data_IF_185016755567
#
_entry.id   IF_185016755567
#
_cell.length_a   1.000
_cell.length_b   1.000
_cell.length_c   1.000
_cell.angle_alpha   90.00
_cell.angle_beta   90.00
_cell.angle_gamma   90.00
#
_symmetry.space_group_name_H-M   'P 1'
#
loop_
_entity.id
_entity.type
_entity.pdbx_description
1 polymer ?
#
# COMPACT_ATOMS: atom_id res chain seq x y z
N UNK A 1 9.59 12.52 13.12
CA UNK A 1 8.30 12.17 12.54
C UNK A 1 8.23 11.40 11.56
N UNK A 2 7.64 10.41 11.53
CA UNK A 2 7.01 9.24 10.65
C UNK A 2 5.86 9.84 10.05
N UNK A 3 5.77 9.77 8.80
CA UNK A 3 5.16 9.65 7.24
C UNK A 3 3.98 9.00 7.07
N UNK A 4 2.89 8.31 7.05
CA UNK A 4 2.51 7.04 6.86
C UNK A 4 1.88 8.19 5.13
N UNK A 5 2.57 7.48 3.99
CA UNK A 5 1.75 7.95 2.63
C UNK A 5 0.51 6.69 1.85
N UNK A 6 -0.69 7.18 1.94
CA UNK A 6 -1.58 6.12 1.18
C UNK A 6 -1.46 6.73 0.01
N UNK A 7 -1.08 5.89 -1.25
CA UNK A 7 -0.96 6.25 -2.29
C UNK A 7 -2.61 5.41 -3.38
N UNK A 8 -3.14 6.62 -4.08
CA UNK A 8 -4.54 5.92 -4.26
C UNK A 8 -4.83 6.38 -5.52
N UNK A 9 -5.41 6.33 -6.28
CA UNK A 9 -5.92 7.08 -7.75
C UNK A 9 -7.45 6.40 -8.29
N UNK A 10 -8.12 6.64 -8.85
CA UNK A 10 -9.41 6.13 -9.53
C UNK A 10 -9.40 5.65 -10.86
N UNK A 11 -8.22 5.56 -11.83
CA UNK A 11 -7.87 5.43 -13.02
C UNK A 11 -7.39 3.88 -12.60
N UNK A 12 -7.58 3.16 -12.25
CA UNK A 12 -7.68 1.66 -12.29
C UNK A 12 -8.17 1.21 -13.58
N UNK A 13 -7.24 0.60 -14.56
CA UNK A 13 -7.58 -0.10 -15.67
C UNK A 13 -8.26 -1.27 -15.34
N UNK A 14 -8.28 -2.48 -14.73
CA UNK A 14 -9.29 -3.77 -14.35
C UNK A 14 -9.95 -3.89 -13.49
N UNK A 15 -10.73 -2.52 -12.73
CA UNK A 15 -11.44 -2.58 -11.54
C UNK A 15 -11.24 -0.39 -10.95
N UNK A 16 -11.96 0.08 -12.45
CA UNK A 16 -11.98 1.33 -12.64
C UNK A 16 -12.63 1.95 -11.01
N UNK A 17 -12.57 3.16 -10.24
CA UNK A 17 -12.68 3.68 -9.14
C UNK A 17 -13.09 2.76 -8.03
N UNK A 18 -12.15 1.53 -8.08
CA UNK A 18 -12.30 0.47 -6.27
C UNK A 18 -11.78 1.09 -5.73
N UNK A 19 -11.56 2.39 -5.02
CA UNK A 19 -10.75 3.21 -4.29
C UNK A 19 -12.16 3.88 -3.34
N UNK A 20 -13.25 4.11 -4.55
CA UNK A 20 -14.25 4.75 -4.23
C UNK A 20 -15.61 4.05 -4.07
N UNK A 21 -15.22 2.26 -3.95
CA UNK A 21 -16.26 1.84 -3.90
C UNK A 21 -16.71 1.19 -2.54
N UNK A 22 -18.00 1.19 -2.62
CA UNK A 22 -18.87 1.27 -1.02
C UNK A 22 -18.21 -0.05 -0.50
N UNK A 23 -17.80 -0.53 0.80
CA UNK A 23 -17.02 -1.70 1.44
C UNK A 23 -18.03 -1.36 2.85
N UNK A 24 -19.29 -2.03 3.16
CA UNK A 24 -19.85 -2.02 4.48
C UNK A 24 -20.16 -0.44 4.31
N UNK A 25 -20.80 0.38 3.14
CA UNK A 25 -21.35 1.69 3.48
C UNK A 25 -20.41 2.86 3.46
N UNK A 26 -18.97 1.93 3.50
CA UNK A 26 -17.86 3.81 3.19
C UNK A 26 -16.89 3.17 2.15
N UNK A 27 -16.37 4.19 1.68
CA UNK A 27 -15.38 3.81 0.20
C UNK A 27 -14.67 3.34 0.80
N UNK A 28 -14.15 2.33 0.08
CA UNK A 28 -12.70 1.05 0.30
C UNK A 28 -11.76 1.62 1.13
N UNK A 29 -11.41 3.02 0.55
CA UNK A 29 -10.00 3.96 0.64
C UNK A 29 -10.22 4.23 2.42
N UNK A 30 -11.54 4.94 2.49
CA UNK A 30 -11.84 5.40 3.92
C UNK A 30 -11.88 4.41 5.23
N UNK A 31 -11.85 2.77 4.56
CA UNK A 31 -12.10 1.69 5.64
C UNK A 31 -10.16 1.48 5.57
N UNK A 32 -9.70 1.65 4.74
CA UNK A 32 -8.10 1.57 4.81
C UNK A 32 -7.44 2.76 5.96
N UNK A 33 -7.60 3.93 5.29
CA UNK A 33 -7.26 5.38 6.58
C UNK A 33 -7.79 5.07 7.69
N UNK A 34 -9.08 4.61 7.87
CA UNK A 34 -9.73 4.23 9.39
C UNK A 34 -8.44 3.17 9.56
N UNK A 35 -8.18 2.07 9.48
CA UNK A 35 -7.31 0.88 9.93
C UNK A 35 -5.74 1.62 9.66
N UNK A 36 -5.42 2.24 8.95
CA UNK A 36 -4.18 3.08 9.24
C UNK A 36 -3.62 3.67 10.07
N UNK A 37 -5.17 4.47 10.36
CA UNK A 37 -5.03 6.03 12.01
C UNK A 37 -4.38 4.83 13.02
N UNK A 38 -5.02 3.66 13.99
CA UNK A 38 -4.53 2.70 15.17
C UNK A 38 -3.21 2.14 14.71
N UNK A 39 -2.26 2.52 13.41
CA UNK A 39 -0.50 2.68 13.20
C UNK A 39 -0.25 3.80 15.03
N UNK A 40 0.80 3.20 15.90
CA UNK A 40 1.42 3.67 17.06
C UNK A 40 2.35 3.98 16.48
N UNK A 41 3.07 3.77 15.42
CA UNK A 41 4.41 4.20 14.67
C UNK A 41 4.28 5.50 13.67
N UNK A 42 3.09 5.26 13.16
CA UNK A 42 2.80 6.42 12.17
C UNK A 42 2.29 7.75 12.71
N UNK A 43 3.14 8.98 12.90
CA UNK A 43 2.79 10.08 13.41
C UNK A 43 1.57 11.06 12.34
N UNK A 44 1.89 10.72 11.11
CA UNK A 44 0.96 11.30 10.24
C UNK A 44 0.61 10.84 9.31
N UNK A 45 -0.61 10.22 9.05
CA UNK A 45 -1.33 9.70 7.57
C UNK A 45 -1.74 11.04 6.70
N UNK A 46 -1.47 10.74 5.51
CA UNK A 46 -1.79 11.38 4.34
C UNK A 46 -1.86 10.83 3.02
N UNK A 47 -3.12 11.03 2.14
CA UNK A 47 -3.39 10.30 1.02
C UNK A 47 -2.66 11.13 0.02
N UNK A 48 -1.95 10.57 -0.97
CA UNK A 48 -1.57 11.12 -2.15
C UNK A 48 -1.99 10.54 -3.75
N UNK A 49 -2.52 11.53 -3.97
CA UNK A 49 -3.64 11.37 -5.12
C UNK A 49 -2.70 12.10 -6.25
N UNK A 50 -3.65 12.07 -7.83
CA UNK A 50 -3.10 12.67 -8.76
C UNK A 50 -3.70 14.11 -8.96
N UNK A 51 -3.25 15.13 -9.26
CA UNK A 51 -3.86 16.07 -9.56
C UNK A 51 -4.67 16.03 -10.86
N UNK A 52 -5.14 15.14 -11.59
CA UNK A 52 -5.86 14.65 -12.55
C UNK A 52 -7.53 14.80 -12.07
N UNK A 53 -8.16 15.52 -12.76
CA UNK A 53 -9.94 16.10 -12.49
C UNK A 53 -10.30 14.85 -12.04
N UNK A 54 -9.83 13.67 -12.70
CA UNK A 54 -10.56 12.38 -12.70
C UNK A 54 -10.51 11.69 -10.65
N UNK A 55 -9.69 12.73 -10.09
CA UNK A 55 -9.04 11.86 -8.78
C UNK A 55 -9.87 13.25 -8.15
N UNK A 56 -10.91 14.08 -8.24
CA UNK A 56 -10.91 15.47 -7.44
C UNK A 56 -12.47 14.44 -6.60
N UNK A 57 -12.83 13.75 -6.70
CA UNK A 57 -14.25 13.15 -6.05
C UNK A 57 -13.37 12.41 -5.44
N UNK A 58 -12.28 11.75 -5.04
CA UNK A 58 -11.02 10.91 -4.47
C UNK A 58 -10.86 11.27 -3.31
N UNK A 59 -10.38 13.02 -3.94
CA UNK A 59 -10.16 14.17 -2.73
C UNK A 59 -10.59 15.01 -1.95
N UNK A 60 -11.73 14.81 -2.13
CA UNK A 60 -12.87 15.27 -1.60
C UNK A 60 -13.48 14.61 -0.80
N UNK A 61 -13.30 13.65 -0.91
CA UNK A 61 -14.36 12.00 -0.01
C UNK A 61 -13.26 12.26 1.29
N UNK A 62 -11.79 11.92 1.08
CA UNK A 62 -11.07 11.81 1.93
C UNK A 62 -11.03 13.28 2.76
N UNK A 63 -10.76 14.48 2.10
CA UNK A 63 -10.63 15.41 3.03
C UNK A 63 -11.80 15.76 3.88
N UNK A 64 -12.90 15.32 3.36
CA UNK A 64 -14.30 15.30 4.10
C UNK A 64 -14.40 14.63 5.56
N UNK A 65 -13.76 13.42 5.11
CA UNK A 65 -13.55 12.42 6.28
C UNK A 65 -12.44 12.86 7.22
N UNK A 66 -11.90 14.37 7.06
CA UNK A 66 -11.04 14.77 8.42
C UNK A 66 -9.94 14.30 7.94
N UNK A 67 -9.19 13.58 6.66
CA UNK A 67 -7.56 13.35 6.58
C UNK A 67 -7.13 14.42 5.47
N UNK A 68 -5.30 14.27 5.81
CA UNK A 68 -4.89 14.90 5.04
C UNK A 68 -4.92 14.45 3.48
N UNK A 69 -4.85 15.32 2.33
CA UNK A 69 -4.79 14.95 1.19
C UNK A 69 -3.26 16.26 0.78
N UNK A 70 -2.90 15.22 -0.34
CA UNK A 70 -1.82 15.80 -1.03
C UNK A 70 -2.13 15.46 -2.84
N UNK A 71 -1.91 16.12 -3.67
CA UNK A 71 -2.35 16.45 -5.04
C UNK A 71 -0.98 16.19 -5.69
N UNK A 72 -0.44 15.51 -6.99
CA UNK A 72 0.71 15.21 -7.42
C UNK A 72 0.68 14.81 -8.92
N UNK A 73 1.74 14.87 -9.40
CA UNK A 73 2.11 14.04 -10.55
C UNK A 73 1.11 12.72 -10.87
N UNK A 74 0.15 12.59 -11.89
CA UNK A 74 -0.41 11.28 -12.37
C UNK A 74 0.59 10.08 -12.69
N UNK A 75 1.51 10.35 -13.57
CA UNK A 75 2.57 9.39 -14.14
C UNK A 75 3.64 9.58 -13.12
N UNK A 76 4.17 10.64 -12.35
CA UNK A 76 5.52 10.48 -11.55
C UNK A 76 5.25 10.07 -10.22
N UNK A 77 4.99 8.47 -10.38
CA UNK A 77 4.61 8.55 -8.44
C UNK A 77 5.44 8.73 -7.40
N UNK A 78 6.79 8.26 -7.99
CA UNK A 78 7.93 9.05 -6.92
C UNK A 78 8.06 9.90 -6.79
N UNK A 79 7.99 11.04 -7.47
CA UNK A 79 7.65 12.68 -7.78
C UNK A 79 6.89 13.12 -6.81
N UNK A 80 5.33 12.71 -6.70
CA UNK A 80 4.08 12.60 -5.76
C UNK A 80 4.70 11.92 -4.25
N UNK A 81 5.13 11.01 -3.91
CA UNK A 81 5.39 10.58 -2.94
C UNK A 81 7.20 11.53 -1.95
N UNK A 82 7.88 12.25 -2.72
CA UNK A 82 8.86 12.79 -2.65
C UNK A 82 8.24 14.68 -2.47
N UNK A 83 7.67 15.12 -3.32
CA UNK A 83 6.94 16.32 -2.84
C UNK A 83 6.00 16.08 -1.71
N UNK A 84 5.45 15.37 -1.56
CA UNK A 84 4.32 15.03 -0.42
C UNK A 84 5.08 14.79 0.86
N UNK A 85 6.46 14.25 0.97
CA UNK A 85 7.02 14.04 1.98
C UNK A 85 8.23 15.21 2.33
N UNK A 86 8.43 15.93 1.50
CA UNK A 86 8.85 17.13 1.62
C UNK A 86 7.73 18.51 1.74
N UNK A 87 6.63 18.46 1.95
CA UNK A 87 6.05 19.09 2.28
C UNK A 87 5.80 18.94 4.05
N UNK A 88 6.06 17.89 4.66
CA UNK A 88 6.31 17.47 6.42
C UNK A 88 7.35 17.22 6.98
N UNK A 89 8.51 17.33 6.13
CA UNK A 89 9.95 17.10 6.38
C UNK A 89 10.11 15.90 7.32
N UNK A 90 9.72 14.90 6.79
CA UNK A 90 9.45 13.24 8.05
C UNK A 90 10.78 12.85 7.91
N UNK A 91 11.15 12.06 9.28
CA UNK A 91 12.52 11.59 8.74
C UNK A 91 12.70 10.06 8.25
N UNK A 92 11.19 9.65 8.07
CA UNK A 92 11.07 8.63 7.41
C UNK A 92 9.24 8.26 7.04
N UNK A 93 9.58 7.62 6.14
CA UNK A 93 8.09 7.43 5.08
C UNK A 93 7.68 5.83 5.55
N UNK A 94 6.89 5.61 5.37
CA UNK A 94 5.55 5.02 5.49
C UNK A 94 5.10 4.52 3.85
N UNK A 95 5.43 4.01 3.30
CA UNK A 95 4.81 3.93 1.95
C UNK A 95 3.98 2.72 2.29
N UNK A 96 2.64 3.54 1.32
CA UNK A 96 1.22 2.39 1.68
C UNK A 96 0.26 2.68 0.21
N UNK A 97 -0.32 1.80 -0.28
CA UNK A 97 -1.07 1.68 -1.51
C UNK A 97 -2.71 1.31 -0.98
N UNK A 98 -3.30 2.38 -1.69
CA UNK A 98 -4.74 2.18 -1.47
C UNK A 98 -5.65 1.13 -2.33
N UNK A 99 -5.03 0.13 -2.37
CA UNK A 99 -5.59 -1.15 -2.73
C UNK A 99 -5.60 -2.52 -1.62
N UNK A 100 -5.51 -1.58 -0.63
CA UNK A 100 -5.16 -3.01 0.91
C UNK A 100 -6.10 -2.69 1.34
N UNK A 101 -7.10 -3.01 1.85
CA UNK A 101 -8.09 -2.53 2.82
C UNK A 101 -8.09 -3.45 3.88
N UNK A 102 -7.70 -4.58 3.65
CA UNK A 102 -7.34 -5.19 4.76
C UNK A 102 -6.05 -5.24 5.71
N UNK A 103 -5.20 -4.15 5.27
CA UNK A 103 -4.09 -3.48 5.61
C UNK A 103 -4.19 -3.53 7.22
N UNK A 104 -2.91 -4.39 7.88
CA UNK A 104 -2.78 -4.80 9.64
C UNK A 104 -2.13 -3.53 10.38
N UNK A 105 -3.03 -3.05 10.78
CA UNK A 105 -1.95 -1.49 11.59
C UNK A 105 -0.67 -2.23 12.44
N UNK A 106 -0.65 -3.69 13.16
CA UNK A 106 0.10 -3.89 14.03
C UNK A 106 1.40 -4.75 13.12
N UNK A 107 1.13 -4.78 11.80
CA UNK A 107 2.37 -5.57 10.67
C UNK A 107 2.99 -4.23 10.26
N UNK A 108 2.17 -3.12 10.17
CA UNK A 108 2.62 -1.87 10.17
C UNK A 108 3.28 -1.57 11.10
N UNK A 109 3.02 -1.48 11.77
CA UNK A 109 4.00 -0.71 13.19
C UNK A 109 5.31 -1.85 13.31
N UNK A 110 4.94 -3.40 12.85
CA UNK A 110 6.14 -4.01 13.08
C UNK A 110 7.26 -3.61 12.23
N UNK A 111 6.95 -3.61 10.92
CA UNK A 111 7.60 -3.16 10.18
C UNK A 111 8.71 -1.80 10.11
N UNK A 112 7.77 -0.66 10.32
CA UNK A 112 8.46 0.61 11.07
C UNK A 112 9.14 0.13 12.33
N UNK A 113 8.81 -0.64 13.12
CA UNK A 113 9.70 -0.06 14.10
C UNK A 113 11.05 -1.29 14.38
N UNK A 114 10.90 -2.40 13.34
CA UNK A 114 12.25 -3.22 13.04
C UNK A 114 13.38 -2.42 12.05
N UNK A 115 12.75 -1.50 11.10
CA UNK A 115 12.98 -0.48 9.87
C UNK A 115 14.40 0.42 10.97
N UNK A 116 13.81 1.25 11.91
CA UNK A 116 14.22 2.23 12.87
C UNK A 116 14.92 1.39 13.65
N UNK A 117 15.13 0.43 14.49
CA UNK A 117 16.03 -0.40 15.13
C UNK A 117 17.25 -0.82 14.47
N UNK A 118 16.93 -1.55 13.41
CA UNK A 118 18.24 -2.07 12.21
C UNK A 118 18.68 -0.77 11.78
N UNK A 119 18.62 0.69 11.90
CA UNK A 119 19.07 1.36 11.05
C UNK A 119 18.88 1.82 9.61
N UNK A 120 17.81 0.79 9.04
CA UNK A 120 17.96 0.79 7.42
C UNK A 120 17.65 1.91 6.71
N UNK A 121 17.97 1.83 5.64
CA UNK A 121 17.72 2.95 4.79
C UNK A 121 16.54 2.64 3.87
N UNK A 122 15.73 1.73 4.07
CA UNK A 122 15.26 1.09 3.63
C UNK A 122 15.04 -0.45 4.31
N UNK A 123 12.99 -0.29 4.22
CA UNK A 123 12.59 -1.92 4.46
C UNK A 123 11.63 -2.27 4.03
N UNK A 124 11.23 -3.44 3.66
CA UNK A 124 10.40 -4.20 2.94
C UNK A 124 9.63 -5.44 3.66
N UNK A 125 8.52 -6.11 3.00
CA UNK A 125 8.48 -7.66 3.80
C UNK A 125 8.40 -8.45 2.43
N UNK A 126 8.71 -9.64 3.16
CA UNK A 126 9.15 -10.90 2.27
C UNK A 126 7.19 -11.40 1.75
N UNK A 127 7.78 -11.86 0.42
CA UNK A 127 6.54 -12.10 -0.56
C UNK A 127 5.62 -13.74 0.59
N UNK A 128 6.06 -13.91 1.63
CA UNK A 128 5.68 -15.11 2.06
C UNK A 128 4.63 -14.35 3.55
N UNK A 129 4.48 -13.02 2.98
CA UNK A 129 3.11 -12.40 3.96
C UNK A 129 2.03 -12.49 2.54
N UNK A 130 0.57 -12.67 3.18
CA UNK A 130 -0.34 -12.72 2.10
C UNK A 130 -0.49 -11.57 1.11
N UNK A 131 -0.96 -11.32 0.05
CA UNK A 131 -0.85 -9.82 -1.05
C UNK A 131 -1.75 -8.97 -0.31
N UNK A 132 -1.53 -7.80 -0.22
CA UNK A 132 -3.07 -7.02 0.39
C UNK A 132 -2.17 -6.30 1.98
N UNK A 133 -1.04 -6.90 2.39
CA UNK A 133 -0.50 -6.29 3.55
C UNK A 133 0.86 -5.42 3.44
N UNK A 134 1.25 -5.16 1.90
CA UNK A 134 2.32 -4.66 1.60
C UNK A 134 2.88 -3.21 2.16
N UNK A 135 3.90 -3.31 3.34
CA UNK A 135 4.22 -2.02 4.15
C UNK A 135 5.72 -1.82 3.87
N UNK A 136 6.16 -1.23 2.79
CA UNK A 136 7.35 -0.42 2.82
C UNK A 136 7.31 0.99 3.37
N UNK A 137 9.30 0.71 4.18
CA UNK A 137 9.31 1.81 5.35
C UNK A 137 10.70 2.01 4.95
N UNK A 138 11.07 3.48 4.56
CA UNK A 138 12.16 4.44 3.97
C UNK A 138 12.57 5.76 4.51
N UNK A 139 13.97 6.07 4.59
CA UNK A 139 14.66 7.38 5.49
C UNK A 139 13.74 8.27 4.38
N UNK A 140 13.30 9.41 5.02
CA UNK A 140 13.37 10.78 3.84
C UNK A 140 14.65 10.93 2.97
N UNK A 141 15.82 10.91 3.49
CA UNK A 141 17.41 10.40 2.62
C UNK A 141 17.53 9.82 1.45
N UNK A 142 16.57 8.51 1.72
CA UNK A 142 16.72 7.87 0.42
C UNK A 142 15.40 7.83 -0.45
N UNK A 143 14.53 7.87 0.17
CA UNK A 143 13.65 8.38 -0.87
C UNK A 143 13.70 9.64 -1.36
N UNK A 144 14.64 10.74 -1.27
CA UNK A 144 15.02 11.50 -1.80
C UNK A 144 16.05 11.44 -2.78
N UNK A 145 16.81 10.59 -2.45
CA UNK A 145 18.10 10.14 -3.40
C UNK A 145 17.12 9.34 -4.97
N UNK A 146 16.24 8.71 -4.34
CA UNK A 146 15.54 7.66 -5.11
C UNK A 146 15.02 8.83 -6.25
N UNK A 147 14.15 10.07 -5.59
CA UNK A 147 14.09 10.71 -7.09
C UNK A 147 14.71 12.05 -7.58
N UNK A 148 15.94 12.01 -7.18
CA UNK A 148 16.91 12.77 -7.70
C UNK A 148 17.20 11.97 -8.77
N UNK A 149 17.66 10.70 -8.68
CA UNK A 149 19.14 9.95 -9.23
C UNK A 149 17.60 8.63 -10.10
N UNK A 150 16.63 8.50 -10.17
CA UNK A 150 15.62 7.25 -10.81
C UNK A 150 15.43 7.76 -12.17
N UNK A 151 16.19 7.49 -13.34
CA UNK A 151 15.50 8.06 -14.50
C UNK A 151 15.36 6.78 -15.30
N UNK A 152 15.09 6.07 -15.06
CA UNK A 152 13.57 4.87 -15.77
C UNK A 152 12.03 5.21 -15.71
N UNK A 153 11.34 5.00 -16.94
CA UNK A 153 9.70 4.90 -15.87
C UNK A 153 9.00 4.65 -15.37
N UNK A 154 9.25 2.86 -15.19
CA UNK A 154 9.40 2.05 -13.93
C UNK A 154 9.64 2.49 -12.81
N UNK A 155 10.63 3.43 -12.44
CA UNK A 155 11.36 3.50 -11.56
C UNK A 155 10.48 4.80 -11.01
N UNK A 156 10.48 5.67 -11.61
CA UNK A 156 9.50 6.72 -11.86
C UNK A 156 7.73 6.48 -11.26
N UNK A 157 7.57 5.02 -11.36
CA UNK A 157 6.05 4.39 -11.58
C UNK A 157 5.96 3.61 -10.22
N UNK A 158 7.11 2.51 -9.84
CA UNK A 158 7.18 1.67 -8.47
C UNK A 158 8.26 2.56 -7.56
N UNK A 159 7.85 3.42 -6.78
CA UNK A 159 8.50 4.47 -6.19
C UNK A 159 9.92 3.93 -5.63
N UNK A 160 9.98 2.75 -5.29
CA UNK A 160 11.21 2.06 -4.61
C UNK A 160 12.01 1.29 -5.02
N UNK A 161 11.28 0.94 -6.59
CA UNK A 161 12.21 0.25 -7.52
C UNK A 161 13.52 0.32 -7.55
N UNK A 162 13.51 1.81 -7.65
CA UNK A 162 15.21 2.61 -7.71
C UNK A 162 16.14 1.85 -6.34
N UNK A 163 15.90 1.90 -5.27
CA UNK A 163 16.06 1.43 -4.41
C UNK A 163 16.51 0.24 -4.33
N UNK A 164 15.56 -0.90 -4.54
CA UNK A 164 15.65 -1.79 -4.67
C UNK A 164 16.56 -3.04 -5.81
N UNK A 165 16.76 -1.75 -6.95
CA UNK A 165 17.96 -2.37 -8.22
C UNK A 165 19.32 -1.58 -7.24
N UNK A 166 19.65 -1.18 -6.53
CA UNK A 166 20.73 -0.34 -6.41
C UNK A 166 20.98 -0.87 -4.47
N UNK A 167 20.62 -2.43 -4.40
CA UNK A 167 20.90 -2.51 -2.58
C UNK A 167 22.29 -2.23 -2.51
N UNK A 168 23.37 -2.13 -3.30
CA UNK A 168 24.82 -1.86 -3.24
C UNK A 168 24.77 -0.17 -2.18
N UNK A 169 23.95 0.65 -2.56
CA UNK A 169 23.78 1.83 -2.14
C UNK A 169 22.89 2.26 -1.11
N UNK A 170 22.33 1.06 -0.90
CA UNK A 170 21.71 1.83 0.69
C UNK A 170 21.36 0.53 1.13
N UNK A 171 21.20 0.65 2.83
CA UNK A 171 21.26 -0.04 3.51
C UNK A 171 19.46 -1.09 3.36
N UNK A 172 19.35 -2.11 2.97
CA UNK A 172 17.91 -2.65 2.84
C UNK A 172 18.02 -3.94 4.39
N UNK A 173 17.07 -3.84 4.77
CA UNK A 173 16.31 -4.85 5.42
C UNK A 173 14.72 -5.47 4.77
N UNK A 174 14.94 -6.62 5.71
CA UNK A 174 13.33 -7.19 5.26
C UNK A 174 12.54 -7.75 6.69
N UNK A 175 11.21 -7.75 6.54
CA UNK A 175 10.68 -8.45 7.49
C UNK A 175 10.03 -9.81 6.71
N UNK A 176 10.07 -10.56 7.72
CA UNK A 176 9.52 -12.06 7.61
C UNK A 176 8.48 -12.53 7.76
N UNK A 177 7.81 -13.13 7.31
CA UNK A 177 6.32 -14.09 7.90
C UNK A 177 7.24 -15.62 8.39
N UNK A 178 6.37 -16.06 9.66
CA UNK A 178 6.78 -17.01 10.18
C UNK A 178 6.48 -18.52 9.44
N UNK A 179 5.11 -18.01 8.74
CA UNK A 179 4.75 -19.26 8.15
C UNK A 179 4.42 -18.53 6.54
N UNK A 180 4.39 -19.45 5.36
CA UNK A 180 4.17 -19.27 3.98
C UNK A 180 3.10 -18.73 3.54
N UNK A 181 2.40 -18.27 3.74
CA UNK A 181 0.99 -17.29 3.46
C UNK A 181 1.57 -16.20 2.20
N UNK A 182 1.94 -16.13 1.24
CA UNK A 182 2.25 -15.98 -0.21
C UNK A 182 1.54 -16.18 -0.96
N UNK A 183 0.29 -17.38 -1.07
CA UNK A 183 0.17 -18.23 -2.32
C UNK A 183 -1.85 -17.08 -1.73
N UNK A 184 -2.28 -16.14 -0.65
CA UNK A 184 -3.35 -15.72 -0.17
C UNK A 184 -2.93 -14.10 -1.14
N UNK A 185 -4.17 -13.97 -1.48
CA UNK A 185 -4.64 -12.72 -2.09
C UNK A 185 -5.54 -11.68 -1.43
N UNK A 186 -4.93 -10.73 -0.74
CA UNK A 186 -6.15 -9.88 0.14
C UNK A 186 -6.01 -8.08 -0.41
N UNK A 187 -5.02 -7.95 -1.57
CA UNK A 187 -5.12 -6.68 -2.20
C UNK A 187 -6.59 -7.01 -3.05
N UNK A 188 -6.81 -5.67 -4.04
CA UNK A 188 -7.87 -5.35 -4.75
C UNK A 188 -7.35 -5.00 -5.97
N UNK A 189 -7.59 -5.53 -6.74
CA UNK A 189 -7.41 -5.16 -8.46
C UNK A 189 -8.56 -5.85 -9.35
N UNK A 190 -9.11 -6.87 -9.26
CA UNK A 190 -10.12 -7.09 -9.80
C UNK A 190 -11.33 -7.42 -9.34
N UNK A 191 -12.78 -7.37 -9.84
CA UNK A 191 -14.06 -7.92 -9.46
C UNK A 191 -13.74 -9.07 -8.32
N UNK A 192 -13.09 -10.04 -8.80
CA UNK A 192 -12.75 -11.09 -7.37
C UNK A 192 -12.32 -10.62 -6.01
N UNK A 193 -11.23 -10.18 -6.21
CA UNK A 193 -10.90 -9.63 -5.06
C UNK A 193 -11.13 -8.81 -4.42
N UNK A 194 -11.92 -7.90 -4.72
CA UNK A 194 -13.39 -7.49 -4.14
C UNK A 194 -14.42 -7.84 -3.48
N UNK A 195 -14.84 -9.18 -4.23
CA UNK A 195 -16.37 -10.19 -3.84
C UNK A 195 -15.15 -10.50 -2.44
N UNK A 196 -14.08 -11.33 -2.47
CA UNK A 196 -13.44 -11.60 -1.38
C UNK A 196 -13.10 -10.40 -0.31
N UNK A 197 -12.91 -9.35 -0.50
CA UNK A 197 -12.69 -8.24 0.65
C UNK A 197 -14.34 -8.02 1.45
N UNK A 198 -15.23 -8.08 0.56
CA UNK A 198 -16.54 -8.08 0.91
C UNK A 198 -17.06 -9.13 1.82
N UNK A 199 -16.77 -10.13 1.22
CA UNK A 199 -16.96 -11.53 2.15
C UNK A 199 -16.19 -11.18 3.90
N UNK A 200 -15.13 -10.86 3.57
CA UNK A 200 -13.91 -10.94 5.01
C UNK A 200 -14.70 -9.68 5.67
N UNK A 201 -15.23 -8.80 5.36
CA UNK A 201 -16.11 -7.60 5.68
C UNK A 201 -17.16 -8.07 6.33
N UNK A 202 -17.89 -8.60 5.92
CA UNK A 202 -19.58 -9.05 6.16
C UNK A 202 -18.91 -10.12 7.38
N UNK A 203 -18.29 -11.06 7.97
CA UNK A 203 -18.05 -12.04 8.60
C UNK A 203 -17.26 -11.22 9.86
N UNK A 204 -16.62 -10.31 9.54
CA UNK A 204 -15.33 -9.89 10.63
C UNK A 204 -15.44 -8.11 10.99
N UNK A 205 -15.69 -7.56 10.54
CA UNK A 205 -16.36 -6.03 10.89
C UNK A 205 -17.31 -5.63 12.02
N UNK A 206 -18.32 -6.06 11.42
CA UNK A 206 -18.95 -5.81 12.46
C UNK A 206 -18.86 -6.58 14.06
N UNK A 207 -17.61 -7.36 14.48
CA UNK A 207 -17.25 -8.18 15.98
C UNK A 207 -16.31 -7.01 16.07
N UNK A 208 -15.25 -7.20 14.90
CA UNK A 208 -13.82 -6.72 15.50
C UNK A 208 -13.76 -5.41 14.15
N UNK A 209 -13.74 -4.35 13.99
CA UNK A 209 -13.57 -3.55 12.97
C UNK A 209 -12.00 -3.07 12.52
N UNK A 210 -11.23 -3.61 13.19
CA UNK A 210 -9.85 -3.76 13.37
C UNK A 210 -9.45 -5.01 13.29
N UNK A 211 -9.98 -5.62 12.42
CA UNK A 211 -9.37 -7.43 12.92
C UNK A 211 -8.05 -7.08 11.85
N UNK A 212 -7.48 -8.39 12.72
CA UNK A 212 -5.95 -8.41 12.08
C UNK A 212 -5.33 -9.59 11.24
N UNK A 213 -4.73 -9.77 10.95
CA UNK A 213 -4.50 -11.28 9.83
C UNK A 213 -4.49 -12.53 9.95
N UNK A 214 -4.87 -12.46 11.77
CA UNK A 214 -4.66 -13.75 12.20
C UNK A 214 -6.16 -14.17 12.74
N UNK A 215 -7.33 -13.25 12.29
CA UNK A 215 -8.49 -12.98 12.59
C UNK A 215 -9.07 -13.54 11.05
N UNK A 216 -8.24 -13.02 10.21
CA UNK A 216 -8.95 -13.45 8.51
C UNK A 216 -8.06 -15.00 8.15
N UNK A 217 -7.34 -15.14 8.87
CA UNK A 217 -6.52 -16.32 8.77
C UNK A 217 -7.26 -17.71 9.28
N UNK A 218 -7.91 -17.34 9.94
CA UNK A 218 -8.97 -17.81 11.54
C UNK A 218 -10.32 -18.44 10.34
N UNK A 219 -10.52 -17.06 9.42
CA UNK A 219 -11.52 -17.51 8.70
C UNK A 219 -11.54 -17.96 7.82
N UNK A 220 -10.23 -18.06 7.33
CA UNK A 220 -9.99 -19.07 5.92
C UNK A 220 -10.23 -20.68 6.70
N UNK A 221 -9.15 -20.79 7.51
CA UNK A 221 -9.51 -22.29 8.27
C UNK A 221 -10.93 -22.13 8.58
N UNK A 222 -11.67 -21.95 9.07
CA UNK A 222 -13.00 -22.17 8.82
C UNK A 222 -13.83 -21.95 7.91
N UNK A 223 -13.34 -21.63 7.01
CA UNK A 223 -14.42 -21.48 5.18
C UNK A 223 -13.61 -21.30 4.13
N UNK A 224 -12.69 -22.80 3.71
CA UNK A 224 -11.67 -22.96 2.86
C UNK A 224 -12.14 -22.24 1.32
N UNK A 225 -13.78 -22.13 1.34
CA UNK A 225 -14.17 -21.75 -0.24
C UNK A 225 -13.90 -20.82 -0.03
N UNK A 226 -13.52 -19.23 0.61
CA UNK A 226 -12.86 -18.16 0.48
C UNK A 226 -11.65 -17.84 -0.35
N UNK A 227 -10.95 -19.22 -0.10
CA UNK A 227 -9.59 -19.46 -0.67
C UNK A 227 -9.67 -19.26 -2.66
N UNK A 228 -11.05 -19.48 -2.79
CA UNK A 228 -11.27 -20.01 -4.11
C UNK A 228 -11.75 -18.75 -5.26
N UNK A 229 -12.40 -17.80 -4.56
CA UNK A 229 -12.95 -16.42 -5.11
C UNK A 229 -12.30 -16.01 -6.06
N UNK A 230 -10.94 -15.87 -5.44
CA UNK A 230 -10.05 -15.08 -6.75
C UNK A 230 -8.10 -15.70 -6.71
N UNK A 231 -8.46 -16.97 -6.63
CA UNK A 231 -7.90 -17.82 -7.02
C UNK A 231 -6.91 -17.98 -8.86
N UNK A 232 -6.25 -18.05 -8.58
CA UNK A 232 -5.35 -17.68 -10.21
C UNK A 232 -5.05 -16.31 -10.21
N UNK A 233 -5.12 -15.75 -9.81
CA UNK A 233 -5.27 -14.28 -10.17
C UNK A 233 -3.25 -13.81 -9.67
N UNK A 234 -2.34 -13.38 -10.60
CA UNK A 234 -0.83 -13.03 -10.42
C UNK A 234 -0.44 -11.59 -9.38
N UNK A 235 0.05 -12.03 -8.41
CA UNK A 235 0.70 -11.17 -7.81
C UNK A 235 1.54 -9.84 -8.92
N UNK A 236 1.85 -9.03 -8.64
CA UNK A 236 2.73 -8.29 -8.82
C UNK A 236 2.16 -8.24 -10.35
N UNK A 237 1.62 -7.74 -11.08
CA UNK A 237 1.46 -7.81 -12.63
C UNK A 237 1.85 -6.93 -13.17
N UNK A 238 1.52 -5.88 -12.48
CA UNK A 238 1.53 -4.54 -12.98
C UNK A 238 3.43 -3.71 -13.61
N UNK A 239 3.87 -4.23 -12.11
CA UNK A 239 5.50 -4.23 -11.98
C UNK A 239 5.96 -4.99 -13.00
N UNK A 240 5.47 -5.98 -13.23
CA UNK A 240 5.77 -7.16 -14.31
C UNK A 240 5.90 -6.37 -15.75
N UNK A 241 4.85 -6.03 -16.14
CA UNK A 241 4.96 -4.98 -17.36
C UNK A 241 5.47 -3.89 -17.25
N UNK A 242 5.49 -3.24 -16.45
CA UNK A 242 6.33 -1.99 -16.39
C UNK A 242 7.82 -2.02 -16.59
N UNK A 243 8.26 -3.40 -16.29
CA UNK A 243 9.79 -3.64 -16.18
C UNK A 243 9.89 -4.19 -17.90
N UNK A 244 8.65 -5.04 -18.11
CA UNK A 244 9.14 -5.38 -19.78
C UNK A 244 8.82 -4.57 -20.79
N UNK A 245 7.67 -3.48 -20.92
CA UNK A 245 7.91 -2.41 -21.35
C UNK A 245 9.50 -1.79 -21.26
N UNK A 246 10.10 -1.69 -20.53
CA UNK A 246 11.68 -0.93 -20.71
C UNK A 246 12.68 -1.59 -21.90
N UNK A 247 12.45 -2.78 -21.87
CA UNK A 247 13.30 -4.00 -22.48
C UNK A 247 13.25 -3.44 -23.89
N UNK A 248 11.68 -2.87 -24.36
CA UNK A 248 11.67 -3.14 -25.59
C UNK A 248 12.02 -1.24 -26.45
N UNK A 249 12.72 -0.66 -25.62
CA UNK A 249 13.19 0.61 -25.75
C UNK A 249 14.64 0.35 -25.79
#
# INVERSE_FOLDING_TARGET
MILGILQARTSSSRLPGKVLRPLMGRAMILRELDRLKECREITRLVLATSSDPMDDELAQTVEAAGYDVYRGSLDDVLGRYYHCAQRYMPTHVVRLTGDCPVIDPHIVDQVTAQHIAEHNDYTSMTERFPDGLDTEVMTYAALEKAYQEAALPSEREHVTLYIRRHPERFRVGTVDCAEDYGAMRWTVDEPQDFALIEKIYERLYPQHPVFTMEDILTLFREDETLAHINQGIMRNEGLKKSIAAERVL
#
